data_IF_518541148742
#
_entry.id   IF_518541148742
#
_cell.length_a   1.000
_cell.length_b   1.000
_cell.length_c   1.000
_cell.angle_alpha   90.00
_cell.angle_beta   90.00
_cell.angle_gamma   90.00
#
_symmetry.space_group_name_H-M   'P 1'
#
loop_
_entity.id
_entity.type
_entity.pdbx_description
1 polymer ?
#
# COMPACT_ATOMS: atom_id res chain seq x y z
N UNK A 1 29.95 6.37 -3.62
CA UNK A 1 30.18 5.06 -4.05
C UNK A 1 30.89 4.56 -2.79
N UNK A 2 31.72 5.13 -2.87
CA UNK A 2 33.34 3.35 -1.52
C UNK A 2 31.81 3.46 -0.24
N UNK A 3 31.29 3.93 0.25
CA UNK A 3 30.72 3.35 1.11
C UNK A 3 29.38 2.62 1.49
N UNK A 4 28.97 2.72 -0.15
CA UNK A 4 27.42 2.34 -0.18
C UNK A 4 27.84 0.95 -1.25
N UNK A 5 28.80 0.59 -1.34
CA UNK A 5 28.87 -0.77 -2.34
C UNK A 5 29.86 -1.83 -1.63
N UNK A 6 29.24 -3.05 -2.26
CA UNK A 6 30.70 -3.86 -1.86
C UNK A 6 30.59 -4.54 -2.95
N UNK A 7 31.81 -5.48 -3.36
CA UNK A 7 32.43 -6.35 -4.40
C UNK A 7 32.35 -7.58 -3.98
N UNK A 8 31.53 -8.77 -4.73
CA UNK A 8 31.01 -9.59 -5.30
C UNK A 8 32.18 -10.66 -5.46
N UNK A 9 33.16 -11.53 -4.93
CA UNK A 9 34.01 -12.49 -5.45
C UNK A 9 33.57 -14.16 -5.62
N UNK A 10 32.71 -13.91 -6.77
CA UNK A 10 32.22 -15.05 -7.38
C UNK A 10 32.68 -16.44 -7.00
N UNK A 11 34.41 -16.56 -7.21
CA UNK A 11 35.16 -17.74 -6.79
C UNK A 11 34.71 -18.29 -5.89
N UNK A 12 35.01 -17.35 -4.53
CA UNK A 12 34.51 -17.50 -3.25
C UNK A 12 33.23 -17.29 -2.20
N UNK A 13 32.03 -16.69 -3.22
CA UNK A 13 30.76 -16.67 -2.90
C UNK A 13 30.70 -15.20 -1.89
N UNK A 14 31.72 -14.35 -1.79
CA UNK A 14 31.87 -13.50 -0.71
C UNK A 14 31.78 -11.79 -1.21
N UNK A 15 30.87 -11.24 -0.22
CA UNK A 15 30.75 -10.22 0.11
C UNK A 15 32.21 -9.20 0.57
N UNK A 16 32.89 -8.64 -0.52
CA UNK A 16 33.87 -7.81 0.64
C UNK A 16 33.84 -6.34 0.36
N UNK A 17 33.20 -5.22 1.81
CA UNK A 17 32.80 -4.02 1.51
C UNK A 17 34.16 -3.49 0.80
N UNK A 18 33.15 -2.32 0.06
CA UNK A 18 33.84 -1.28 -0.77
C UNK A 18 34.36 -1.17 -2.29
N UNK A 19 34.98 -1.09 -2.88
CA UNK A 19 35.52 -0.87 -4.08
C UNK A 19 37.02 -1.21 -4.56
N UNK A 20 37.62 -1.26 -3.51
CA UNK A 20 39.47 -1.60 -3.49
C UNK A 20 39.59 -3.13 -4.05
N UNK A 21 38.25 -4.03 -4.40
CA UNK A 21 38.43 -5.17 -5.46
C UNK A 21 37.84 -5.15 -6.48
N UNK A 22 38.57 -5.67 -7.83
CA UNK A 22 37.89 -6.23 -9.12
C UNK A 22 36.69 -6.91 -9.07
N UNK A 23 35.62 -6.58 -9.51
CA UNK A 23 34.47 -7.58 -9.86
C UNK A 23 33.01 -6.93 -9.94
N UNK A 24 31.81 -7.77 -9.85
CA UNK A 24 30.61 -7.16 -9.79
C UNK A 24 30.35 -6.22 -8.65
N UNK A 25 30.03 -5.34 -8.53
CA UNK A 25 29.30 -4.17 -7.42
C UNK A 25 28.07 -4.47 -7.06
N UNK A 26 27.82 -4.61 -5.80
CA UNK A 26 26.56 -5.06 -5.18
C UNK A 26 26.36 -3.52 -4.26
N UNK A 27 25.28 -2.71 -4.54
CA UNK A 27 24.90 -1.95 -3.87
C UNK A 27 24.45 -2.07 -2.82
N UNK A 28 24.95 -1.75 -1.46
CA UNK A 28 24.85 -2.55 -0.04
C UNK A 28 25.13 -1.43 0.96
N UNK A 29 24.78 -1.47 2.00
CA UNK A 29 25.17 -0.21 2.74
C UNK A 29 26.31 -1.10 4.16
N UNK A 30 27.10 -1.94 3.82
CA UNK A 30 28.07 -2.60 4.36
C UNK A 30 28.84 -2.02 4.95
N UNK A 31 29.86 -1.22 4.77
CA UNK A 31 30.17 -0.43 5.29
C UNK A 31 29.66 0.69 6.50
N UNK A 32 29.01 0.94 6.66
CA UNK A 32 28.12 2.24 7.20
C UNK A 32 27.43 1.35 8.23
N UNK A 33 26.62 0.19 8.29
CA UNK A 33 25.82 -1.02 8.96
C UNK A 33 26.18 -1.76 9.51
N UNK A 34 27.88 -2.54 9.07
CA UNK A 34 27.97 -3.41 9.77
C UNK A 34 29.37 -3.03 10.36
N UNK A 35 30.03 -2.25 9.61
CA UNK A 35 31.72 -1.70 10.32
C UNK A 35 31.55 -0.70 10.68
N UNK A 36 30.27 -0.05 10.77
CA UNK A 36 29.84 1.15 11.99
C UNK A 36 30.93 2.40 11.72
N UNK A 37 31.39 2.74 10.27
CA UNK A 37 31.94 3.83 9.65
C UNK A 37 31.50 5.15 10.41
N UNK A 38 30.12 5.44 10.48
CA UNK A 38 29.33 6.06 11.19
C UNK A 38 28.37 5.71 12.01
N UNK A 39 28.14 6.13 13.62
CA UNK A 39 27.00 5.48 14.56
C UNK A 39 25.90 5.34 14.08
N UNK A 40 25.64 5.79 12.41
CA UNK A 40 24.21 6.43 11.90
C UNK A 40 23.21 5.35 12.39
N UNK A 41 22.90 4.00 12.75
CA UNK A 41 21.99 3.20 13.42
C UNK A 41 21.33 3.71 14.96
N UNK A 42 22.53 4.17 15.32
CA UNK A 42 22.56 4.23 16.72
C UNK A 42 22.21 6.20 17.00
N UNK A 43 22.77 6.94 16.45
CA UNK A 43 21.66 8.22 15.80
C UNK A 43 20.50 8.20 15.49
N UNK A 44 20.03 7.53 14.25
CA UNK A 44 19.03 6.83 14.12
C UNK A 44 17.86 6.57 14.98
N UNK A 45 17.83 6.01 15.86
CA UNK A 45 17.45 5.00 17.10
C UNK A 45 17.09 6.17 18.22
N UNK A 46 18.12 7.12 18.33
CA UNK A 46 18.25 7.80 19.66
C UNK A 46 17.32 9.14 19.02
N UNK A 47 17.15 9.43 17.67
CA UNK A 47 15.97 10.93 17.35
C UNK A 47 15.21 10.07 16.82
N UNK A 48 14.80 8.99 16.13
CA UNK A 48 13.50 8.19 16.26
C UNK A 48 12.38 8.39 17.94
N UNK A 49 13.40 7.33 18.78
CA UNK A 49 13.07 7.62 20.58
C UNK A 49 12.84 9.19 21.01
N UNK A 50 13.42 10.39 20.31
CA UNK A 50 13.33 11.88 21.08
C UNK A 50 11.97 11.94 20.37
N UNK A 51 12.01 11.68 19.10
CA UNK A 51 10.83 12.64 18.77
C UNK A 51 9.31 12.05 18.45
N UNK A 52 9.66 10.38 18.85
CA UNK A 52 8.04 9.38 19.69
C UNK A 52 8.00 10.23 21.11
N UNK A 53 8.86 10.81 22.13
CA UNK A 53 8.61 10.80 22.52
C UNK A 53 7.58 12.30 22.77
N UNK A 54 8.10 13.20 22.29
CA UNK A 54 7.95 14.86 21.88
C UNK A 54 6.32 14.39 21.09
N UNK A 55 6.27 13.77 19.84
CA UNK A 55 4.55 13.74 19.69
C UNK A 55 4.06 12.62 20.06
N UNK A 56 4.36 11.96 21.34
CA UNK A 56 3.39 10.77 22.10
C UNK A 56 2.82 9.86 21.33
N UNK A 57 3.32 9.57 19.99
CA UNK A 57 3.13 8.46 18.69
C UNK A 57 4.30 8.01 18.13
N UNK A 58 4.51 7.05 17.86
CA UNK A 58 5.15 6.70 17.15
C UNK A 58 5.47 7.25 15.68
N UNK A 59 6.32 7.66 14.89
CA UNK A 59 7.16 8.46 14.16
C UNK A 59 7.76 7.95 12.50
N UNK A 60 7.59 8.47 11.56
CA UNK A 60 8.23 8.11 10.70
C UNK A 60 9.13 9.08 10.12
N UNK A 61 10.58 9.17 9.65
CA UNK A 61 11.52 9.61 9.51
C UNK A 61 11.77 9.79 8.25
N UNK A 62 12.18 10.71 7.58
CA UNK A 62 13.09 11.04 6.11
C UNK A 62 14.36 11.29 6.70
N UNK A 63 15.45 11.41 6.39
CA UNK A 63 16.73 11.67 6.60
C UNK A 63 17.86 11.75 5.16
N UNK A 64 18.63 12.77 5.29
CA UNK A 64 20.16 12.62 4.32
C UNK A 64 21.52 12.38 5.39
N UNK A 65 22.24 11.81 5.01
CA UNK A 65 23.41 12.11 5.31
C UNK A 65 24.80 12.05 4.56
N UNK A 66 25.44 13.31 5.19
CA UNK A 66 26.75 13.47 4.43
C UNK A 66 27.97 12.93 4.76
N UNK A 67 28.63 11.58 4.04
CA UNK A 67 29.65 11.05 4.98
C UNK A 67 30.77 11.83 4.66
N UNK A 68 31.00 12.60 4.35
CA UNK A 68 32.40 13.61 4.15
C UNK A 68 32.01 14.44 5.54
N UNK A 69 33.04 14.28 6.10
CA UNK A 69 33.82 14.82 7.35
C UNK A 69 33.63 16.41 7.69
N UNK A 70 33.05 16.94 8.29
CA UNK A 70 32.94 18.30 8.57
C UNK A 70 34.09 18.87 9.55
N UNK A 71 35.05 20.44 9.42
CA UNK A 71 35.81 20.80 10.01
C UNK A 71 36.20 20.11 11.42
N UNK A 72 35.04 19.38 12.42
CA UNK A 72 35.04 19.06 13.70
C UNK A 72 35.54 17.09 13.11
N UNK A 73 35.89 16.59 12.08
CA UNK A 73 35.95 15.13 11.66
C UNK A 73 34.53 14.12 11.60
N UNK A 74 33.57 14.64 11.88
CA UNK A 74 32.15 14.32 12.14
C UNK A 74 31.31 14.66 10.79
N UNK A 75 30.60 13.17 10.14
CA UNK A 75 29.23 13.15 9.14
C UNK A 75 28.12 13.56 9.65
N UNK A 76 27.48 14.62 8.52
CA UNK A 76 26.53 15.29 9.39
C UNK A 76 25.10 14.53 8.70
N UNK A 77 24.43 14.47 9.53
CA UNK A 77 22.74 13.82 9.62
C UNK A 77 21.95 15.05 9.28
N UNK A 78 20.65 14.83 8.45
CA UNK A 78 20.08 15.93 8.32
C UNK A 78 18.60 15.02 8.50
N UNK A 79 17.44 15.49 9.21
CA UNK A 79 16.04 15.37 8.99
C UNK A 79 15.83 16.18 7.92
N UNK A 80 15.13 15.10 7.07
CA UNK A 80 14.13 15.77 5.93
C UNK A 80 13.24 16.43 6.44
N UNK A 81 11.96 14.99 6.65
CA UNK A 81 10.94 14.97 7.40
C UNK A 81 10.31 14.51 8.98
N UNK A 82 9.56 14.57 9.37
CA UNK A 82 8.95 13.67 9.99
C UNK A 82 7.65 14.27 10.45
N UNK A 83 7.05 12.58 10.17
CA UNK A 83 5.76 12.31 10.38
C UNK A 83 5.21 11.48 11.33
N UNK A 84 3.85 11.75 12.54
CA UNK A 84 3.59 11.37 13.36
C UNK A 84 2.77 10.34 12.43
N UNK A 85 2.81 8.85 12.91
CA UNK A 85 2.01 7.83 12.98
C UNK A 85 0.67 8.19 13.47
N UNK A 86 -0.03 8.47 13.04
CA UNK A 86 -1.24 8.71 14.00
C UNK A 86 -2.54 7.38 13.50
N UNK A 87 -1.73 6.67 14.83
CA UNK A 87 -2.87 4.98 14.66
C UNK A 87 -3.97 5.65 15.30
N UNK A 88 -4.95 5.75 14.73
CA UNK A 88 -6.40 5.65 15.23
C UNK A 88 -6.30 4.41 16.32
N UNK A 89 -5.80 4.35 17.69
CA UNK A 89 -5.73 3.11 18.35
C UNK A 89 -7.07 2.62 18.59
N UNK A 90 -7.39 2.08 17.74
CA UNK A 90 -8.32 0.57 17.84
C UNK A 90 -7.45 -0.64 17.59
N UNK A 91 -6.97 -1.15 18.67
CA UNK A 91 -6.27 -2.70 18.25
C UNK A 91 -7.62 -3.43 18.05
N UNK A 92 -7.96 -3.25 16.59
CA UNK A 92 -9.08 -4.07 16.40
C UNK A 92 -8.53 -5.62 15.51
N UNK A 93 -8.91 -6.32 16.84
CA UNK A 93 -8.52 -8.20 15.97
C UNK A 93 -9.70 -8.13 16.02
N UNK A 94 -9.40 -8.99 14.33
CA UNK A 94 -10.50 -9.84 13.39
C UNK A 94 -10.44 -10.96 14.20
N UNK A 95 -11.45 -11.58 14.60
CA UNK A 95 -11.78 -12.44 14.78
C UNK A 95 -12.78 -12.79 13.93
N UNK A 96 -12.98 -13.97 13.33
CA UNK A 96 -13.17 -14.23 12.02
C UNK A 96 -14.43 -15.31 12.28
N UNK A 97 -14.49 -16.13 13.35
CA UNK A 97 -15.56 -16.94 13.75
C UNK A 97 -16.89 -15.84 14.52
N UNK A 98 -16.56 -14.55 13.74
CA UNK A 98 -17.53 -13.82 14.82
C UNK A 98 -18.90 -13.09 13.63
N UNK A 99 -17.56 -13.26 12.40
CA UNK A 99 -18.60 -12.86 11.09
C UNK A 99 -19.54 -14.08 10.19
N UNK A 100 -20.45 -13.82 9.48
CA UNK A 100 -21.16 -14.40 8.38
C UNK A 100 -20.58 -14.79 7.49
N UNK A 101 -20.01 -15.99 6.90
CA UNK A 101 -19.58 -15.92 5.94
C UNK A 101 -20.92 -15.20 4.36
N UNK A 102 -22.03 -15.27 4.58
CA UNK A 102 -23.13 -14.89 3.61
C UNK A 102 -23.17 -13.24 3.52
N UNK A 103 -22.80 -12.88 4.43
CA UNK A 103 -22.49 -11.15 4.29
C UNK A 103 -20.85 -10.60 4.19
N UNK A 104 -20.36 -11.63 4.07
CA UNK A 104 -18.65 -11.06 3.33
C UNK A 104 -18.80 -10.57 2.27
N UNK A 105 -19.23 -9.60 1.85
CA UNK A 105 -18.34 -8.80 0.78
C UNK A 105 -16.75 -9.44 -0.01
N UNK A 106 -15.73 -9.32 1.10
CA UNK A 106 -14.61 -9.61 0.95
C UNK A 106 -13.97 -9.74 2.00
N UNK A 107 -13.07 -10.97 1.74
CA UNK A 107 -11.59 -11.56 3.31
C UNK A 107 -10.20 -10.96 2.53
N UNK A 108 -9.30 -10.16 2.99
CA UNK A 108 -8.01 -10.43 2.06
C UNK A 108 -6.94 -10.34 3.48
N UNK A 109 -6.01 -11.23 3.12
CA UNK A 109 -4.62 -11.19 4.22
C UNK A 109 -3.61 -10.69 3.04
N UNK A 110 -2.81 -10.34 3.48
CA UNK A 110 -1.52 -9.18 3.29
C UNK A 110 -1.90 -7.98 2.38
N UNK A 111 -2.47 -7.16 2.91
CA UNK A 111 -2.55 -6.05 3.02
C UNK A 111 -2.03 -4.76 3.90
N UNK A 112 -2.38 -3.82 3.74
CA UNK A 112 -1.95 -2.16 4.94
C UNK A 112 -3.07 -1.91 4.86
N UNK A 113 -3.45 -1.19 6.30
CA UNK A 113 -4.71 -0.77 7.12
C UNK A 113 -4.58 -1.46 8.57
N UNK A 114 -5.40 0.00 9.23
CA UNK A 114 -5.51 -0.44 10.33
C UNK A 114 -6.64 0.03 11.00
N UNK A 115 -7.73 -0.37 11.84
CA UNK A 115 -9.02 0.23 12.03
C UNK A 115 -10.12 0.02 11.32
N UNK A 116 -10.95 0.66 11.55
CA UNK A 116 -12.26 0.83 10.63
C UNK A 116 -12.41 1.97 9.47
N UNK A 117 -13.22 1.48 8.86
CA UNK A 117 -13.52 2.31 8.01
C UNK A 117 -15.38 2.55 7.85
N UNK A 118 -16.19 3.72 8.59
CA UNK A 118 -17.42 4.01 8.82
C UNK A 118 -17.90 4.59 7.33
N UNK A 119 -19.33 4.37 7.44
CA UNK A 119 -19.87 5.55 6.48
C UNK A 119 -19.77 5.22 5.11
N UNK A 120 -19.08 4.17 4.41
CA UNK A 120 -19.25 4.00 3.16
C UNK A 120 -19.96 2.91 2.60
N UNK A 121 -20.66 3.32 1.58
CA UNK A 121 -21.86 2.62 0.99
C UNK A 121 -21.49 2.12 -0.49
N UNK A 122 -20.54 2.94 -1.03
CA UNK A 122 -20.61 2.64 -2.74
C UNK A 122 -18.96 2.07 -2.75
N UNK A 123 -19.38 1.27 -3.55
CA UNK A 123 -18.07 -0.23 -4.36
C UNK A 123 -18.54 0.13 -5.91
N UNK A 124 -16.56 0.32 -5.98
CA UNK A 124 -16.47 0.59 -7.56
C UNK A 124 -15.81 -0.60 -8.04
N UNK A 125 -15.62 -1.13 -8.89
CA UNK A 125 -14.96 -2.68 -9.01
C UNK A 125 -15.18 -3.00 -10.48
N UNK A 126 -14.25 -3.48 -11.53
CA UNK A 126 -13.63 -4.09 -12.63
C UNK A 126 -14.60 -5.20 -13.25
N UNK A 127 -15.42 -4.85 -14.11
CA UNK A 127 -16.27 -5.87 -14.22
C UNK A 127 -15.19 -6.85 -15.22
N UNK A 128 -15.04 -8.25 -14.43
CA UNK A 128 -13.97 -9.31 -14.99
C UNK A 128 -14.02 -9.97 -16.21
N UNK A 129 -15.87 -9.60 -16.48
CA UNK A 129 -16.44 -10.35 -17.78
C UNK A 129 -15.59 -9.23 -18.92
N UNK A 130 -15.62 -8.11 -18.98
CA UNK A 130 -14.90 -7.34 -19.92
C UNK A 130 -13.86 -6.71 -19.57
N UNK A 131 -12.89 -7.29 -18.90
CA UNK A 131 -11.61 -7.15 -18.44
C UNK A 131 -10.91 -7.03 -19.76
N UNK A 132 -10.03 -6.23 -20.43
CA UNK A 132 -9.08 -6.56 -21.11
C UNK A 132 -8.08 -5.60 -20.87
N UNK A 133 -6.74 -6.30 -20.65
CA UNK A 133 -5.35 -5.83 -20.05
C UNK A 133 -4.95 -4.70 -21.36
N UNK A 134 -5.70 -4.90 -22.89
CA UNK A 134 -4.82 -3.70 -23.79
C UNK A 134 -5.69 -2.59 -23.47
N UNK A 135 -6.92 -2.22 -22.54
CA UNK A 135 -7.55 -1.50 -22.60
C UNK A 135 -7.40 -0.71 -21.14
N UNK A 136 -6.19 -0.77 -20.21
CA UNK A 136 -5.92 -0.63 -18.86
C UNK A 136 -6.02 0.90 -19.20
N UNK A 137 -5.32 1.86 -20.32
CA UNK A 137 -5.50 3.28 -20.53
C UNK A 137 -6.92 4.17 -20.08
N UNK A 138 -7.50 3.21 -21.07
CA UNK A 138 -9.21 3.80 -21.23
C UNK A 138 -9.89 3.33 -20.19
N UNK A 139 -9.69 2.16 -19.03
CA UNK A 139 -9.86 2.01 -17.62
C UNK A 139 -9.44 3.42 -17.13
N UNK A 140 -8.31 3.22 -16.75
CA UNK A 140 -8.03 4.75 -15.87
C UNK A 140 -8.32 5.81 -16.38
N UNK A 141 -9.23 6.17 -17.48
CA UNK A 141 -10.06 7.80 -17.90
C UNK A 141 -11.50 7.37 -17.46
N UNK A 142 -11.71 6.20 -17.36
CA UNK A 142 -13.25 5.79 -16.80
C UNK A 142 -13.33 6.10 -15.42
N UNK A 143 -12.20 5.83 -14.76
CA UNK A 143 -12.50 5.64 -12.99
C UNK A 143 -12.42 7.16 -12.83
N UNK A 144 -11.09 8.14 -13.25
CA UNK A 144 -10.87 9.43 -12.89
C UNK A 144 -12.34 10.03 -13.16
N UNK A 145 -13.23 9.86 -14.22
CA UNK A 145 -14.41 10.39 -14.43
C UNK A 145 -15.78 10.12 -13.16
N UNK A 146 -15.55 8.85 -13.20
CA UNK A 146 -16.40 8.19 -11.45
C UNK A 146 -15.99 8.72 -10.29
N UNK A 147 -14.53 8.96 -10.13
CA UNK A 147 -13.84 9.48 -9.00
C UNK A 147 -14.42 10.99 -8.78
N UNK A 148 -14.34 11.69 -9.93
CA UNK A 148 -14.98 13.33 -9.98
C UNK A 148 -16.16 13.31 -9.68
N UNK A 149 -17.30 12.65 -10.10
CA UNK A 149 -18.57 12.51 -9.54
C UNK A 149 -18.66 12.19 -7.92
N UNK A 150 -17.84 11.07 -7.65
CA UNK A 150 -17.79 11.03 -5.94
C UNK A 150 -16.54 12.05 -5.20
N UNK A 151 -16.04 12.93 -5.82
CA UNK A 151 -15.34 13.96 -5.08
C UNK A 151 -16.54 15.44 -5.03
N UNK A 152 -17.52 15.64 -6.24
CA UNK A 152 -18.38 16.47 -6.18
C UNK A 152 -19.52 16.27 -5.28
N UNK A 153 -19.82 14.40 -5.37
CA UNK A 153 -20.88 14.15 -4.21
C UNK A 153 -20.64 14.12 -2.70
N UNK A 154 -18.95 14.19 -2.52
CA UNK A 154 -18.69 14.39 -1.17
C UNK A 154 -18.90 12.58 -1.11
N UNK A 155 -18.09 11.95 -1.19
CA UNK A 155 -18.53 10.48 -1.39
C UNK A 155 -17.28 9.72 -1.30
N UNK A 156 -17.18 9.00 -0.48
CA UNK A 156 -15.96 7.84 -0.47
C UNK A 156 -16.41 6.70 -0.75
N UNK A 157 -15.73 5.95 -1.32
CA UNK A 157 -15.58 4.05 -1.83
C UNK A 157 -14.78 2.86 -1.45
N UNK A 158 -14.94 1.92 -1.56
CA UNK A 158 -14.14 0.89 -1.85
C UNK A 158 -13.93 0.80 -3.41
N UNK A 159 -12.50 0.18 -3.79
CA UNK A 159 -12.09 0.42 -5.01
C UNK A 159 -11.63 -1.41 -5.59
N UNK A 160 -11.97 -1.86 -6.31
CA UNK A 160 -11.27 -2.98 -6.40
C UNK A 160 -11.27 -3.70 -8.31
N UNK A 161 -10.06 -3.90 -8.20
CA UNK A 161 -9.65 -4.23 -10.05
C UNK A 161 -8.23 -4.93 -9.75
N UNK A 162 -8.35 -5.39 -11.49
CA UNK A 162 -7.14 -6.75 -11.58
C UNK A 162 -5.81 -5.34 -12.00
N UNK A 163 -4.74 -6.09 -11.32
CA UNK A 163 -3.66 -5.59 -11.71
C UNK A 163 -2.89 -4.78 -10.34
N UNK A 164 -1.74 -4.06 -10.86
CA UNK A 164 -1.15 -3.06 -9.90
C UNK A 164 -1.35 -1.77 -10.34
N UNK A 165 -2.33 -1.07 -9.75
CA UNK A 165 -2.87 0.21 -9.69
C UNK A 165 -1.72 1.08 -9.60
N UNK A 166 -1.40 2.37 -10.41
CA UNK A 166 -0.51 3.44 -10.57
C UNK A 166 0.57 2.91 -10.99
N UNK A 167 0.94 2.16 -11.35
CA UNK A 167 1.75 1.28 -12.28
C UNK A 167 2.07 2.32 -13.80
N UNK A 168 3.36 2.37 -13.93
CA UNK A 168 3.83 3.06 -15.58
C UNK A 168 3.89 1.94 -16.53
N UNK A 169 3.70 0.64 -16.16
CA UNK A 169 3.14 -0.36 -17.01
C UNK A 169 2.01 -1.37 -17.20
N UNK A 170 1.27 -0.54 -18.24
CA UNK A 170 -0.18 -0.89 -18.69
C UNK A 170 -0.61 -2.03 -18.80
N UNK A 171 1.05 -3.09 -18.88
CA UNK A 171 0.33 -4.23 -19.43
C UNK A 171 0.51 -5.51 -17.86
N UNK A 172 0.69 -4.79 -16.66
CA UNK A 172 0.48 -5.50 -15.57
C UNK A 172 -0.63 -4.95 -14.43
N UNK A 173 -0.98 -3.79 -14.53
CA UNK A 173 -2.24 -2.70 -14.13
C UNK A 173 -2.53 -1.69 -14.99
N UNK A 174 -3.49 -0.94 -14.08
CA UNK A 174 -4.17 0.33 -14.33
C UNK A 174 -3.46 1.69 -13.97
N UNK A 175 -2.86 2.27 -15.16
CA UNK A 175 -2.01 3.40 -15.04
C UNK A 175 -2.94 4.14 -14.52
N UNK A 176 -3.12 4.44 -13.36
CA UNK A 176 -3.87 6.05 -13.23
C UNK A 176 -2.85 6.77 -12.16
N UNK A 177 -2.97 7.67 -12.19
CA UNK A 177 -2.01 8.95 -10.91
C UNK A 177 -3.01 8.69 -9.60
N UNK A 178 -2.60 9.26 -8.79
CA UNK A 178 -3.83 10.00 -7.34
C UNK A 178 -4.83 10.57 -7.64
N UNK A 179 -5.01 11.63 -8.41
CA UNK A 179 -5.80 12.38 -8.21
C UNK A 179 -7.21 11.63 -9.00
N UNK A 180 -7.05 10.55 -9.71
CA UNK A 180 -7.56 9.72 -10.47
C UNK A 180 -8.23 8.65 -9.89
N UNK A 181 -7.79 8.26 -8.84
CA UNK A 181 -8.82 7.86 -7.42
C UNK A 181 -8.70 8.06 -6.15
N UNK A 182 -8.43 9.59 -5.93
CA UNK A 182 -8.24 10.10 -4.65
C UNK A 182 -9.40 10.07 -3.50
N UNK A 183 -10.82 9.60 -3.80
CA UNK A 183 -12.07 9.23 -2.94
C UNK A 183 -11.81 8.13 -2.52
N UNK A 184 -11.07 6.73 -3.34
CA UNK A 184 -11.06 5.28 -3.04
C UNK A 184 -10.24 5.28 -1.23
N UNK A 185 -10.90 4.81 -0.22
CA UNK A 185 -10.88 4.41 1.33
C UNK A 185 -10.06 3.27 1.30
N UNK A 186 -10.81 2.21 0.29
CA UNK A 186 -10.29 1.00 0.59
C UNK A 186 -10.26 -0.01 -1.09
N UNK A 187 -8.62 -0.17 -1.31
CA UNK A 187 -7.98 -0.41 -2.64
C UNK A 187 -7.95 -2.33 -2.69
N UNK A 188 -8.36 -2.59 -3.37
CA UNK A 188 -7.98 -4.04 -3.68
C UNK A 188 -7.57 -4.36 -4.74
N UNK A 189 -6.40 -4.99 -4.91
CA UNK A 189 -5.79 -5.18 -6.17
C UNK A 189 -6.03 -6.68 -6.31
N UNK A 190 -6.44 -7.29 -7.66
CA UNK A 190 -6.90 -8.90 -8.37
C UNK A 190 -6.05 -8.92 -8.55
N UNK A 191 -5.16 -10.58 -8.57
CA UNK A 191 -4.70 -11.21 -10.10
C UNK A 191 -6.32 -11.82 -10.97
N UNK A 192 -5.73 -12.07 -12.33
CA UNK A 192 -6.61 -13.13 -13.08
C UNK A 192 -5.17 -14.20 -13.53
N UNK A 193 -5.32 -15.21 -13.90
CA UNK A 193 -4.80 -16.38 -14.08
C UNK A 193 -3.75 -15.96 -15.28
N UNK A 194 -4.29 -14.85 -16.16
CA UNK A 194 -3.15 -14.60 -17.18
C UNK A 194 -2.92 -13.11 -16.81
N UNK A 195 -3.14 -12.68 -15.34
CA UNK A 195 -2.52 -11.42 -15.11
C UNK A 195 -2.09 -11.28 -13.72
N UNK A 196 -0.89 -11.39 -13.72
CA UNK A 196 0.23 -11.93 -12.12
C UNK A 196 -0.11 -10.06 -11.35
N UNK A 197 -0.31 -10.19 -10.33
CA UNK A 197 -0.16 -9.49 -9.09
C UNK A 197 1.65 -9.17 -9.11
N UNK A 198 2.13 -8.51 -9.39
CA UNK A 198 4.00 -8.51 -8.83
C UNK A 198 3.18 -7.08 -7.72
N UNK A 199 3.36 -7.80 -6.57
CA UNK A 199 3.19 -6.51 -5.44
C UNK A 199 4.16 -5.70 -5.66
N UNK A 200 4.60 -4.35 -5.76
CA UNK A 200 5.34 -3.61 -6.11
C UNK A 200 4.34 -2.31 -5.13
N UNK A 201 5.22 -2.10 -3.74
CA UNK A 201 4.99 -0.67 -3.63
C UNK A 201 5.77 0.62 -4.26
N UNK A 202 4.95 1.35 -5.03
CA UNK A 202 5.67 1.93 -5.81
C UNK A 202 5.62 3.28 -4.66
N UNK A 203 6.81 4.31 -4.50
CA UNK A 203 6.96 5.06 -3.11
C UNK A 203 5.84 5.99 -3.38
N UNK A 204 5.68 7.10 -4.12
CA UNK A 204 4.58 8.15 -4.39
C UNK A 204 3.80 8.21 -4.52
N UNK A 205 3.07 6.73 -4.73
CA UNK A 205 1.95 6.74 -4.37
C UNK A 205 1.47 5.61 -3.12
N UNK A 206 2.41 4.83 -2.67
CA UNK A 206 2.71 4.68 -1.24
C UNK A 206 2.37 5.67 -0.22
N UNK A 207 3.23 6.99 -0.05
CA UNK A 207 3.00 7.77 -0.03
C UNK A 207 2.07 8.48 0.56
N UNK A 208 1.22 8.83 -0.52
CA UNK A 208 -0.28 9.03 0.00
C UNK A 208 -1.44 8.08 0.39
N UNK A 209 -0.97 6.46 0.18
CA UNK A 209 -2.07 5.77 1.06
C UNK A 209 -1.76 5.75 2.43
N UNK A 210 -0.59 5.86 2.96
CA UNK A 210 -0.08 6.23 4.47
C UNK A 210 -0.82 7.42 4.98
N UNK A 211 -0.35 8.48 4.21
CA UNK A 211 -0.33 9.55 4.82
C UNK A 211 -1.79 10.16 4.78
N UNK A 212 -3.15 9.61 3.67
CA UNK A 212 -4.36 9.85 3.81
C UNK A 212 -5.45 8.97 4.51
N UNK A 213 -5.11 7.71 4.85
CA UNK A 213 -5.21 6.67 6.00
C UNK A 213 -6.29 5.50 4.78
N UNK A 214 -5.71 4.98 3.55
CA UNK A 214 -6.12 4.33 2.51
C UNK A 214 -5.87 3.05 2.84
N UNK A 215 -6.77 2.14 2.93
CA UNK A 215 -6.56 0.78 3.16
C UNK A 215 -6.02 0.41 1.53
N UNK A 216 -4.85 -0.71 1.80
CA UNK A 216 -4.54 -0.77 0.15
C UNK A 216 -4.48 -2.74 0.60
N UNK A 217 -5.08 -3.73 -0.22
CA UNK A 217 -4.87 -5.23 -0.07
C UNK A 217 -4.70 -5.30 -1.39
N UNK A 218 -4.14 -6.83 -1.58
CA UNK A 218 -4.12 -7.27 -2.94
C UNK A 218 -4.54 -9.01 -2.49
N UNK A 219 -5.23 -9.39 -3.60
CA UNK A 219 -6.05 -10.75 -3.41
C UNK A 219 -5.78 -11.71 -4.63
N UNK A 220 -5.10 -12.57 -4.76
CA UNK A 220 -5.06 -13.43 -5.74
C UNK A 220 -6.00 -14.51 -6.30
N UNK A 221 -5.62 -14.47 -7.26
CA UNK A 221 -6.73 -15.97 -7.99
C UNK A 221 -6.76 -16.88 -7.34
N UNK A 222 -5.45 -17.92 -7.17
CA UNK A 222 -4.89 -18.80 -6.83
C UNK A 222 -5.20 -18.75 -5.07
N UNK A 223 -5.25 -17.68 -4.43
CA UNK A 223 -5.50 -17.85 -2.82
C UNK A 223 -7.02 -18.77 -2.41
N UNK A 224 -6.40 -19.58 -1.36
CA UNK A 224 -7.73 -19.89 -1.05
C UNK A 224 -8.28 -19.65 0.40
N UNK A 225 -7.60 -18.93 0.82
CA UNK A 225 -8.42 -18.03 2.46
C UNK A 225 -9.16 -16.91 2.17
N UNK A 226 -7.92 -15.69 1.09
CA UNK A 226 -8.81 -14.57 0.40
C UNK A 226 -9.70 -14.62 -0.71
N UNK A 227 -10.72 -13.82 -0.66
CA UNK A 227 -11.83 -13.99 -1.29
C UNK A 227 -12.35 -12.52 -1.59
N UNK A 228 -13.11 -12.12 -2.49
CA UNK A 228 -13.85 -11.37 -2.99
C UNK A 228 -15.20 -12.28 -3.62
N UNK A 229 -16.81 -11.43 -3.04
CA UNK A 229 -17.89 -12.44 -3.20
C UNK A 229 -18.78 -11.19 -4.23
N UNK A 230 -18.48 -11.75 -5.40
CA UNK A 230 -18.79 -10.78 -6.81
C UNK A 230 -20.27 -10.53 -6.76
N UNK A 231 -20.58 -12.09 -6.81
CA UNK A 231 -22.49 -12.27 -6.29
C UNK A 231 -22.81 -11.08 -4.93
N UNK A 232 -22.82 -11.24 -3.72
CA UNK A 232 -22.76 -9.89 -3.22
C UNK A 232 -22.82 -8.39 -3.90
N UNK A 233 -21.31 -8.17 -4.27
CA UNK A 233 -21.23 -6.87 -5.34
C UNK A 233 -22.78 -6.68 -5.72
N UNK A 234 -23.09 -7.50 -6.70
CA UNK A 234 -24.11 -7.44 -7.84
C UNK A 234 -25.55 -7.25 -6.82
N UNK A 235 -25.50 -7.66 -5.86
CA UNK A 235 -27.01 -7.71 -4.86
C UNK A 235 -26.96 -6.19 -4.33
N UNK A 236 -25.95 -5.23 -4.84
CA UNK A 236 -26.35 -3.45 -4.55
C UNK A 236 -26.69 -2.85 -5.99
N UNK A 237 -27.43 -1.95 -5.08
CA UNK A 237 -28.02 -1.12 -6.05
C UNK A 237 -27.29 -0.32 -7.25
N UNK A 238 -27.29 -0.96 -8.28
CA UNK A 238 -26.35 -0.25 -9.41
C UNK A 238 -26.75 0.92 -9.95
N UNK A 239 -25.73 1.69 -9.11
CA UNK A 239 -25.64 2.92 -9.69
C UNK A 239 -25.39 4.02 -11.17
N UNK A 240 -24.33 3.12 -11.74
CA UNK A 240 -23.84 3.33 -12.86
C UNK A 240 -22.91 2.50 -13.28
N UNK A 241 -23.42 1.57 -14.78
CA UNK A 241 -22.36 0.91 -15.09
C UNK A 241 -21.72 1.82 -16.64
N UNK A 242 -20.37 1.89 -16.09
CA UNK A 242 -19.56 2.45 -17.32
C UNK A 242 -19.28 0.85 -18.46
N UNK A 243 -17.53 1.08 -19.00
CA UNK A 243 -17.63 0.12 -20.16
C UNK A 243 -17.16 -1.06 -19.01
N UNK A 244 -16.14 -0.45 -18.34
CA UNK A 244 -15.28 -1.18 -17.64
C UNK A 244 -15.60 -1.38 -16.62
N UNK A 245 -16.07 -0.58 -15.77
CA UNK A 245 -16.47 -0.65 -14.33
C UNK A 245 -18.06 -0.77 -13.80
N UNK A 246 -18.13 -1.20 -12.24
CA UNK A 246 -19.64 -1.03 -12.44
C UNK A 246 -19.63 -0.34 -10.95
N UNK A 247 -20.22 0.85 -10.52
CA UNK A 247 -20.88 1.40 -9.22
C UNK A 247 -21.79 0.69 -8.85
N UNK A 248 -21.76 0.32 -7.85
CA UNK A 248 -22.75 -0.27 -6.51
C UNK A 248 -23.05 0.55 -5.70
N UNK A 249 -24.30 0.66 -4.64
CA UNK A 249 -24.65 1.17 -3.76
C UNK A 249 -25.45 0.58 -2.93
N UNK A 250 -24.99 0.01 -1.64
CA UNK A 250 -25.82 -0.55 -0.81
C UNK A 250 -26.73 0.08 0.23
N UNK A 251 -27.75 -0.57 0.84
CA UNK A 251 -28.47 0.52 1.30
C UNK A 251 -28.13 1.25 2.91
N UNK A 252 -27.55 0.45 3.37
CA UNK A 252 -26.66 0.48 4.40
C UNK A 252 -25.16 0.62 4.80
N UNK A 253 -24.59 1.44 5.31
CA UNK A 253 -22.69 1.07 5.21
C UNK A 253 -22.74 -0.09 5.27
N UNK A 254 -21.35 -0.29 4.40
CA UNK A 254 -20.97 -1.97 4.96
C UNK A 254 -20.25 -1.43 5.84
N UNK A 255 -19.63 -2.28 6.46
CA UNK A 255 -18.67 -2.36 7.58
C UNK A 255 -17.15 -3.11 7.02
N UNK A 256 -16.28 -1.90 7.16
CA UNK A 256 -14.60 -2.33 7.06
C UNK A 256 -14.30 -2.28 8.14
N UNK A 257 -13.42 -3.38 8.75
CA UNK A 257 -12.18 -3.70 9.92
C UNK A 257 -11.27 -4.16 9.39
N UNK A 258 -9.95 -3.55 9.39
CA UNK A 258 -8.29 -4.12 9.20
C UNK A 258 -7.74 -4.09 10.79
N UNK A 259 -7.24 -5.58 10.71
CA UNK A 259 -6.14 -5.81 11.81
C UNK A 259 -5.00 -5.55 10.84
N UNK A 260 -3.75 -3.73 11.35
CA UNK A 260 -3.18 -4.11 11.10
C UNK A 260 -1.71 -5.01 11.33
N UNK A 261 -1.89 -5.78 12.75
CA UNK A 261 -0.69 -6.93 12.85
C UNK A 261 -1.10 -8.13 12.58
N UNK A 262 -2.45 -8.38 11.88
CA UNK A 262 -2.26 -9.78 10.94
C UNK A 262 -2.79 -9.23 9.89
N UNK A 263 -1.88 -8.13 9.25
CA UNK A 263 -2.65 -7.69 8.12
C UNK A 263 -3.43 -8.11 7.21
N UNK A 264 -4.65 -8.23 7.96
CA UNK A 264 -6.29 -8.82 7.38
C UNK A 264 -6.96 -7.92 7.50
N UNK A 265 -8.04 -7.91 6.41
CA UNK A 265 -9.12 -7.17 6.50
C UNK A 265 -10.56 -8.19 6.32
N UNK A 266 -11.46 -7.56 6.26
CA UNK A 266 -13.15 -7.73 6.39
C UNK A 266 -13.57 -6.43 5.42
N UNK A 267 -14.80 -7.04 4.69
CA UNK A 267 -15.74 -5.91 4.53
C UNK A 267 -17.16 -6.96 4.69
N UNK A 268 -18.19 -6.34 4.97
CA UNK A 268 -19.44 -7.30 5.34
C UNK A 268 -20.31 -6.11 5.17
N UNK A 269 -21.63 -6.72 4.64
CA UNK A 269 -22.83 -6.16 4.98
C UNK A 269 -23.82 -6.38 6.20
N UNK A 270 -23.29 -5.13 6.64
CA UNK A 270 -23.99 -5.11 8.55
C UNK A 270 -22.68 -5.77 9.08
N UNK A 271 -22.06 -4.59 9.88
CA UNK A 271 -21.57 -4.92 10.85
C UNK A 271 -21.95 -4.37 12.06
N UNK A 272 -22.97 -5.05 12.82
CA UNK A 272 -22.73 -4.77 14.56
C UNK A 272 -21.12 -4.73 14.95
N UNK A 273 -20.91 -4.09 15.03
CA UNK A 273 -19.65 -3.46 15.95
C UNK A 273 -20.09 -3.13 17.61
#
# INVERSE_FOLDING_TARGET
>A
LKHCVSVYDVNNQILYPGIGRPGPRVVNFASILKNEYIPLAASIRFILGLIKEAFGTPVEVEFAVNLTPDDDGDANLYILQVKPLIQVANDHHIDLDQFDKEKMILFAEKGMGNGSIEGIKDVIFVDNLVFDKSMTVEMSLEIEEINKEMVEAKKNYVLIGPGRWGTRDRWIGIPVNWPQISNARFIVETSLEDFPLDASFGSHFFHNLTSLNVAYYSIRHDNQTSFINYDLLEKGQLVKKGQFFKHVRFENPISILMDGKQQMAVVSLNGNI
#
